data_IF_803027997131
#
_entry.id   IF_803027997131
#
_cell.length_a   1.000
_cell.length_b   1.000
_cell.length_c   1.000
_cell.angle_alpha   90.00
_cell.angle_beta   90.00
_cell.angle_gamma   90.00
#
_symmetry.space_group_name_H-M   'P 1'
#
loop_
_entity.id
_entity.type
_entity.pdbx_description
1 polymer ?
#
# COMPACT_ATOMS: atom_id res chain seq x y z
N UNK A 1 -12.14 -50.37 4.65
CA UNK A 1 -12.02 -48.75 5.38
C UNK A 1 -10.68 -48.38 5.52
N UNK A 2 -10.07 -47.96 4.75
CA UNK A 2 -8.92 -46.58 5.47
C UNK A 2 -8.46 -45.86 4.23
N UNK A 3 -9.81 -44.53 4.78
CA UNK A 3 -9.30 -43.64 3.79
C UNK A 3 -8.22 -42.52 4.44
N UNK A 4 -7.19 -42.60 3.96
CA UNK A 4 -6.41 -41.60 4.07
C UNK A 4 -6.47 -39.83 3.89
N UNK A 5 -6.68 -39.27 4.75
CA UNK A 5 -6.80 -37.54 4.32
C UNK A 5 -5.52 -37.55 3.51
N UNK A 6 -5.28 -36.59 2.36
CA UNK A 6 -4.19 -36.53 1.65
C UNK A 6 -4.58 -34.87 1.98
N UNK A 7 -3.41 -34.66 2.85
CA UNK A 7 -3.16 -32.87 2.60
C UNK A 7 -2.48 -32.36 1.56
N UNK A 8 -3.08 -31.39 0.71
CA UNK A 8 -2.36 -30.97 -0.19
C UNK A 8 -1.45 -29.94 0.32
N UNK A 9 -0.16 -30.37 -0.07
CA UNK A 9 1.02 -29.39 -0.15
C UNK A 9 0.85 -28.51 -1.23
N UNK A 10 0.94 -27.32 -0.86
CA UNK A 10 1.03 -26.05 -1.85
C UNK A 10 2.45 -25.50 -0.73
N UNK A 11 3.30 -25.59 -2.28
CA UNK A 11 4.50 -24.86 -2.25
C UNK A 11 4.40 -23.64 -3.17
N UNK A 12 3.96 -22.63 -2.11
CA UNK A 12 4.19 -20.84 -1.96
C UNK A 12 3.78 -20.27 -0.69
N UNK A 13 5.02 -19.58 -0.41
CA UNK A 13 5.40 -18.96 0.72
C UNK A 13 3.95 -18.09 1.48
N UNK A 14 2.93 -18.23 1.66
CA UNK A 14 2.35 -17.02 2.41
C UNK A 14 1.51 -17.46 3.84
N UNK A 15 1.80 -16.98 4.46
CA UNK A 15 1.56 -17.37 5.88
C UNK A 15 0.31 -16.52 6.21
N UNK A 16 -0.64 -17.45 6.75
CA UNK A 16 -2.54 -17.06 7.02
C UNK A 16 -2.30 -15.68 7.91
N UNK A 17 -2.80 -15.22 8.13
CA UNK A 17 -2.65 -13.58 8.91
C UNK A 17 -1.83 -14.30 10.34
N UNK A 18 -1.68 -14.48 11.27
CA UNK A 18 -0.66 -14.87 12.69
C UNK A 18 -2.02 -13.80 13.18
N UNK A 19 -2.53 -15.50 13.49
CA UNK A 19 -3.33 -14.78 14.77
C UNK A 19 -2.78 -14.18 15.89
N UNK A 20 -2.91 -13.09 16.40
CA UNK A 20 -2.56 -12.22 17.24
C UNK A 20 -3.01 -12.95 18.55
N UNK A 21 -1.60 -14.07 19.13
CA UNK A 21 -2.31 -14.15 20.27
C UNK A 21 -2.25 -13.83 22.05
N UNK A 22 -3.25 -14.22 22.74
CA UNK A 22 -2.62 -13.47 24.37
C UNK A 22 -1.39 -13.06 24.76
N UNK A 23 -0.39 -14.15 24.25
CA UNK A 23 1.04 -14.90 24.54
C UNK A 23 1.56 -13.50 23.67
N UNK A 24 1.29 -13.35 22.65
CA UNK A 24 2.63 -11.82 21.91
C UNK A 24 2.03 -10.89 22.67
N UNK A 25 0.50 -10.38 22.81
CA UNK A 25 0.12 -9.57 23.23
C UNK A 25 0.89 -9.14 24.81
N UNK A 26 1.37 -10.57 25.76
CA UNK A 26 2.11 -10.13 26.65
C UNK A 26 3.40 -10.17 26.61
N UNK A 27 4.25 -10.47 25.66
CA UNK A 27 5.46 -10.40 25.11
C UNK A 27 5.74 -8.75 24.54
N UNK A 28 4.79 -8.51 23.97
CA UNK A 28 4.92 -7.19 23.95
C UNK A 28 5.13 -6.06 24.73
N UNK A 29 4.34 -6.10 25.61
CA UNK A 29 4.02 -5.46 26.91
C UNK A 29 2.64 -4.78 26.67
N UNK A 30 1.38 -5.03 26.21
CA UNK A 30 0.56 -4.46 25.81
C UNK A 30 -0.51 -4.06 27.18
N UNK A 31 -0.60 -5.26 27.86
CA UNK A 31 -1.34 -4.98 29.50
C UNK A 31 -0.70 -4.12 30.00
N UNK A 32 0.46 -3.20 30.22
CA UNK A 32 0.76 -2.51 31.21
C UNK A 32 -0.14 -1.01 30.62
N UNK A 33 -0.60 -0.50 31.77
CA UNK A 33 -1.14 0.64 31.49
C UNK A 33 -0.46 1.87 32.09
N UNK A 34 -0.72 3.20 32.70
CA UNK A 34 -0.72 4.14 33.19
C UNK A 34 -0.47 3.99 34.67
N UNK A 35 0.39 4.65 35.67
CA UNK A 35 -0.31 4.77 37.28
C UNK A 35 -1.21 5.40 37.49
N UNK A 36 -1.74 4.66 39.02
CA UNK A 36 -2.97 5.14 39.28
C UNK A 36 -3.48 6.35 39.53
N UNK A 37 -2.41 7.57 39.14
CA UNK A 37 -2.46 8.72 40.00
C UNK A 37 -3.24 9.84 38.59
N UNK A 38 -2.95 8.73 37.16
CA UNK A 38 -3.41 9.46 35.82
C UNK A 38 -4.08 8.88 35.34
N UNK A 39 -5.09 7.57 35.60
CA UNK A 39 -6.38 6.88 35.00
C UNK A 39 -7.64 8.18 34.51
N UNK A 40 -7.88 7.25 33.66
CA UNK A 40 -9.64 8.63 33.24
C UNK A 40 -10.51 7.00 33.99
N UNK A 41 -11.04 7.33 35.06
CA UNK A 41 -12.50 6.58 35.29
C UNK A 41 -13.60 5.94 34.34
N UNK A 42 -13.48 6.43 33.38
CA UNK A 42 -14.81 5.35 32.28
C UNK A 42 -14.03 4.84 31.91
N UNK A 43 -11.99 4.55 32.27
CA UNK A 43 -11.40 3.12 31.14
C UNK A 43 -12.02 1.91 32.57
N UNK A 44 -12.36 1.98 33.57
CA UNK A 44 -12.36 1.42 34.47
C UNK A 44 -12.76 -0.34 33.98
N UNK A 45 -13.95 -0.55 32.78
CA UNK A 45 -14.33 -1.31 32.26
C UNK A 45 -13.04 -2.36 32.00
N UNK A 46 -12.11 -1.88 31.21
CA UNK A 46 -11.00 -2.24 30.98
C UNK A 46 -9.90 -2.57 31.28
N UNK A 47 -9.96 -2.22 32.82
CA UNK A 47 -8.78 -2.43 33.49
C UNK A 47 -9.05 -4.00 34.29
N UNK A 48 -8.09 -4.60 34.43
CA UNK A 48 -8.45 -6.01 35.12
C UNK A 48 -7.26 -5.99 36.41
N UNK A 49 -6.80 -5.48 36.71
CA UNK A 49 -6.49 -4.96 38.43
C UNK A 49 -5.07 -3.72 38.42
N UNK A 50 -4.99 -3.74 39.40
CA UNK A 50 -3.64 -2.65 39.98
C UNK A 50 -2.42 -3.74 40.66
N UNK A 51 -1.30 -3.29 39.96
CA UNK A 51 0.02 -4.17 40.81
C UNK A 51 0.75 -3.09 40.66
N UNK A 52 1.91 -2.97 41.87
CA UNK A 52 2.27 -1.87 42.06
C UNK A 52 2.07 -0.40 41.56
N UNK A 53 0.84 0.07 41.82
CA UNK A 53 1.02 0.89 41.53
C UNK A 53 0.57 1.78 39.88
N UNK A 54 0.48 0.71 39.16
CA UNK A 54 0.31 0.82 37.95
C UNK A 54 -0.58 -0.39 37.39
N UNK A 55 -1.55 0.50 36.16
CA UNK A 55 -2.97 -0.28 35.88
C UNK A 55 -2.55 -1.75 35.11
N UNK A 56 -3.07 -3.02 35.14
CA UNK A 56 -3.19 -3.14 33.89
C UNK A 56 -4.37 -3.78 33.20
N UNK A 57 -3.87 -3.86 31.87
CA UNK A 57 -5.26 -3.81 30.98
C UNK A 57 -5.69 -5.03 30.80
N UNK A 58 -6.99 -5.36 31.04
CA UNK A 58 -7.40 -6.67 30.50
C UNK A 58 -7.35 -7.40 28.65
N UNK A 59 -6.43 -8.25 28.53
CA UNK A 59 -6.47 -8.45 26.93
C UNK A 59 -7.09 -9.24 26.90
N UNK A 60 -7.92 -9.97 27.26
CA UNK A 60 -8.92 -10.64 26.66
C UNK A 60 -10.05 -9.94 25.44
N UNK A 61 -10.05 -8.93 26.71
CA UNK A 61 -11.29 -7.76 25.99
C UNK A 61 -10.09 -6.94 25.20
N UNK A 62 -8.93 -6.79 25.23
CA UNK A 62 -7.97 -6.63 23.82
C UNK A 62 -8.19 -7.19 22.81
N UNK A 63 -7.94 -8.50 22.90
CA UNK A 63 -8.25 -8.99 21.64
C UNK A 63 -9.25 -9.19 21.12
N UNK A 64 -10.59 -9.04 21.98
CA UNK A 64 -11.92 -9.10 21.06
C UNK A 64 -11.65 -7.41 20.33
N UNK A 65 -11.68 -6.52 20.81
CA UNK A 65 -11.83 -5.13 20.49
C UNK A 65 -10.82 -5.11 18.99
N UNK A 66 -9.87 -5.81 19.29
CA UNK A 66 -8.45 -6.03 17.47
C UNK A 66 -9.26 -6.74 16.77
N UNK A 67 -9.73 -7.83 16.94
CA UNK A 67 -11.04 -8.67 15.82
C UNK A 67 -11.83 -7.52 15.31
N UNK A 68 -12.80 -6.98 16.02
CA UNK A 68 -13.65 -6.02 15.57
C UNK A 68 -13.16 -4.97 14.62
N UNK A 69 -11.93 -4.30 14.97
CA UNK A 69 -11.17 -3.30 14.95
C UNK A 69 -10.33 -3.80 13.17
N UNK A 70 -10.03 -4.77 13.18
CA UNK A 70 -9.81 -5.38 12.19
C UNK A 70 -10.95 -5.70 11.21
N UNK A 71 -11.77 -6.55 11.39
CA UNK A 71 -12.73 -6.71 10.38
C UNK A 71 -13.49 -5.17 10.26
N UNK A 72 -13.76 -4.30 10.66
CA UNK A 72 -13.98 -3.06 10.74
C UNK A 72 -13.49 -2.36 9.52
N UNK A 73 -11.65 -2.29 9.54
CA UNK A 73 -10.68 -2.08 9.01
C UNK A 73 -10.40 -2.64 7.13
N UNK A 74 -10.86 -3.64 7.55
CA UNK A 74 -10.61 -4.49 6.03
C UNK A 74 -11.76 -4.30 4.90
N UNK A 75 -13.16 -4.00 6.00
CA UNK A 75 -14.39 -3.78 5.21
C UNK A 75 -14.29 -2.75 4.34
N UNK A 76 -13.70 -1.45 4.99
CA UNK A 76 -13.17 -0.13 4.56
C UNK A 76 -12.22 -0.17 3.10
N UNK A 77 -11.20 -0.77 3.83
CA UNK A 77 -10.13 -1.30 2.75
C UNK A 77 -10.79 -1.93 1.37
N UNK A 78 -11.85 -2.97 1.71
CA UNK A 78 -11.98 -3.63 0.29
C UNK A 78 -13.32 -3.09 -0.29
N UNK A 79 -13.70 -1.99 0.36
CA UNK A 79 -14.62 -0.85 -0.28
C UNK A 79 -13.91 0.23 -1.40
N UNK A 80 -12.47 0.47 -0.76
CA UNK A 80 -11.86 1.38 -1.36
C UNK A 80 -11.52 2.50 -0.68
N UNK A 81 -11.87 2.54 0.45
CA UNK A 81 -11.70 3.92 1.37
C UNK A 81 -10.22 3.90 2.06
N UNK A 82 -9.96 5.18 2.28
CA UNK A 82 -8.58 5.64 2.82
C UNK A 82 -8.91 5.50 4.04
N UNK A 83 -8.10 4.91 5.12
CA UNK A 83 -7.68 4.68 6.50
C UNK A 83 -6.29 5.72 6.64
N UNK A 84 -6.54 6.55 7.96
CA UNK A 84 -5.71 7.35 7.83
C UNK A 84 -5.11 7.44 9.12
N UNK A 85 -3.71 7.23 9.06
CA UNK A 85 -2.83 6.54 10.37
C UNK A 85 -2.69 7.83 11.31
N UNK A 86 -2.52 8.01 12.36
CA UNK A 86 -1.99 8.88 13.04
C UNK A 86 -1.47 8.67 14.49
N UNK A 87 -0.19 9.16 14.31
CA UNK A 87 0.61 8.96 15.94
C UNK A 87 2.14 9.87 15.73
N UNK A 88 1.73 10.84 16.30
CA UNK A 88 3.09 11.73 16.75
C UNK A 88 3.52 11.66 17.81
N UNK A 89 3.44 10.68 19.04
CA UNK A 89 4.57 10.44 19.72
C UNK A 89 5.53 9.52 19.09
N UNK A 90 6.17 9.80 19.94
CA UNK A 90 7.88 9.56 19.78
C UNK A 90 8.34 8.14 19.59
N UNK A 91 7.66 6.96 19.73
CA UNK A 91 7.73 5.66 20.33
C UNK A 91 6.92 5.15 18.76
N UNK A 92 5.68 6.07 18.19
CA UNK A 92 4.82 5.37 17.48
C UNK A 92 5.33 6.29 16.02
N UNK A 93 5.86 7.21 15.93
CA UNK A 93 6.08 8.14 14.24
C UNK A 93 7.00 7.08 13.39
N UNK A 94 7.63 6.58 13.54
CA UNK A 94 8.53 5.84 12.28
C UNK A 94 7.63 4.61 12.31
N UNK A 95 7.16 3.99 13.08
CA UNK A 95 5.88 2.60 13.05
C UNK A 95 4.98 3.12 12.12
N UNK A 96 4.79 4.05 12.29
CA UNK A 96 3.30 4.71 11.46
C UNK A 96 3.55 4.91 10.87
N UNK A 97 4.78 5.44 10.39
CA UNK A 97 5.01 5.61 8.60
C UNK A 97 5.70 4.59 8.14
N UNK A 98 6.28 3.43 8.69
CA UNK A 98 6.25 2.51 7.92
C UNK A 98 5.41 1.58 7.61
N UNK A 99 4.43 1.10 8.69
CA UNK A 99 3.35 0.52 8.33
C UNK A 99 2.16 1.35 7.45
N UNK A 100 1.72 2.27 7.31
CA UNK A 100 1.43 3.14 6.35
C UNK A 100 1.34 3.59 5.24
N UNK A 101 2.71 3.60 4.89
CA UNK A 101 3.43 3.35 3.90
C UNK A 101 3.45 1.61 3.20
N UNK A 102 3.76 1.10 3.76
CA UNK A 102 3.67 -0.77 3.28
C UNK A 102 1.98 -1.13 3.11
N UNK A 103 1.15 -0.45 3.82
CA UNK A 103 -0.40 -0.98 3.57
C UNK A 103 -0.82 0.15 2.51
N UNK A 104 0.20 1.57 2.15
CA UNK A 104 -0.14 2.33 0.83
C UNK A 104 -1.56 2.78 1.21
N UNK A 105 -1.39 3.20 2.28
CA UNK A 105 -2.53 4.38 2.73
C UNK A 105 -1.98 5.80 3.19
N UNK A 106 -2.81 6.74 3.85
CA UNK A 106 -1.92 8.41 4.16
C UNK A 106 -1.49 8.23 5.99
N UNK A 107 -1.02 8.47 6.17
CA UNK A 107 -0.18 9.04 7.44
C UNK A 107 -0.17 10.11 8.18
N UNK A 108 -0.20 10.71 9.02
CA UNK A 108 0.16 11.58 9.94
C UNK A 108 1.59 10.93 11.39
N UNK A 109 2.37 11.49 11.10
CA UNK A 109 3.27 11.32 12.04
C UNK A 109 4.06 11.50 13.24
N UNK A 110 4.63 13.11 12.39
CA UNK A 110 5.07 14.41 13.64
C UNK A 110 4.63 15.20 14.05
N UNK A 111 3.24 15.72 13.77
CA UNK A 111 2.10 16.62 14.24
C UNK A 111 1.14 16.73 13.55
N UNK A 112 -0.32 16.96 14.11
CA UNK A 112 -1.58 16.95 13.75
C UNK A 112 -1.43 18.14 13.54
N UNK A 113 -1.99 19.39 12.25
CA UNK A 113 -2.42 20.62 11.89
C UNK A 113 -3.48 20.74 12.29
N UNK A 114 -4.27 21.07 13.28
CA UNK A 114 -5.37 21.82 13.33
C UNK A 114 -6.08 22.07 11.70
N UNK A 115 -7.34 21.77 11.41
CA UNK A 115 -7.63 21.89 10.53
C UNK A 115 -7.33 20.43 9.37
N UNK A 116 -6.79 19.59 9.70
CA UNK A 116 -6.66 19.04 8.80
C UNK A 116 -7.58 17.95 8.09
N UNK A 117 -8.95 17.89 8.67
CA UNK A 117 -10.07 16.94 8.12
C UNK A 117 -10.79 17.94 8.12
N UNK A 118 -11.25 19.43 8.95
CA UNK A 118 -12.06 19.98 8.68
C UNK A 118 -12.38 21.18 7.77
N UNK A 119 -10.68 21.49 7.65
CA UNK A 119 -10.01 22.60 6.35
C UNK A 119 -9.52 21.69 5.52
N UNK A 120 -9.79 20.76 5.01
CA UNK A 120 -8.97 19.70 3.80
C UNK A 120 -8.72 20.23 2.80
N UNK A 121 -9.64 21.30 2.17
CA UNK A 121 -9.04 21.93 0.96
C UNK A 121 -7.99 22.38 1.03
N UNK A 122 -7.59 23.05 2.18
CA UNK A 122 -6.49 24.45 2.43
C UNK A 122 -5.64 23.57 2.63
N UNK A 123 -5.52 22.33 3.23
CA UNK A 123 -4.07 21.28 3.68
C UNK A 123 -3.65 20.67 2.04
N UNK A 124 -4.62 19.96 1.34
CA UNK A 124 -4.93 19.60 -0.17
C UNK A 124 -4.02 20.78 -1.08
N UNK A 125 -4.19 22.53 -0.70
CA UNK A 125 -3.64 23.33 -1.10
C UNK A 125 -1.84 23.20 -1.25
N UNK A 126 -1.57 22.96 0.05
CA UNK A 126 -0.16 22.87 0.62
C UNK A 126 0.56 21.71 0.44
N UNK A 127 -0.54 20.66 0.53
CA UNK A 127 0.32 19.24 -0.66
C UNK A 127 0.55 19.53 -1.81
N UNK A 128 -0.40 20.21 -2.46
CA UNK A 128 -0.04 20.40 -4.10
C UNK A 128 0.96 21.02 -4.38
N UNK A 129 1.35 22.39 -3.27
CA UNK A 129 2.19 23.23 -3.40
C UNK A 129 3.99 22.64 -2.90
N UNK A 130 4.06 21.91 -2.58
CA UNK A 130 4.70 20.90 -2.24
C UNK A 130 5.32 20.21 -3.34
N UNK A 131 4.64 19.46 -3.95
CA UNK A 131 4.30 18.72 -4.87
C UNK A 131 5.21 19.31 -6.33
N UNK A 132 4.97 20.46 -6.74
CA UNK A 132 5.30 21.67 -7.11
C UNK A 132 6.89 22.07 -7.10
N UNK A 133 7.07 21.98 -6.05
CA UNK A 133 7.96 22.34 -5.32
C UNK A 133 9.40 21.06 -5.71
N UNK A 134 8.82 20.42 -5.45
CA UNK A 134 9.58 18.77 -5.98
C UNK A 134 10.07 18.65 -7.18
N UNK A 135 8.86 18.87 -8.09
CA UNK A 135 8.98 19.05 -9.56
C UNK A 135 9.82 20.31 -9.72
N UNK A 136 10.11 21.13 -9.67
CA UNK A 136 10.83 22.42 -9.83
C UNK A 136 11.97 21.90 -9.71
N UNK A 137 12.57 21.44 -8.34
CA UNK A 137 13.41 20.57 -7.63
C UNK A 137 13.99 19.73 -8.60
N UNK A 138 13.34 18.64 -9.20
CA UNK A 138 13.49 17.48 -9.85
C UNK A 138 13.97 17.63 -11.65
N UNK A 139 13.17 19.33 -11.88
CA UNK A 139 13.81 20.19 -13.25
C UNK A 139 14.75 20.70 -13.34
N UNK A 140 16.05 20.96 -12.35
CA UNK A 140 16.92 21.62 -11.92
C UNK A 140 16.32 23.20 -12.07
N UNK A 141 15.36 23.59 -12.46
CA UNK A 141 14.68 25.20 -12.41
C UNK A 141 15.18 25.95 -11.29
N UNK A 142 15.33 25.48 -9.69
CA UNK A 142 15.83 25.81 -8.72
C UNK A 142 17.70 26.24 -8.59
N UNK A 143 18.31 25.68 -9.96
CA UNK A 143 19.68 25.42 -9.56
C UNK A 143 20.04 26.45 -10.72
N UNK A 144 18.82 27.58 -11.39
CA UNK A 144 19.36 28.97 -11.64
C UNK A 144 19.13 29.81 -10.86
N UNK A 145 18.49 29.96 -9.28
CA UNK A 145 18.20 30.69 -8.11
C UNK A 145 19.39 31.04 -7.88
N UNK A 146 19.92 31.97 -6.63
CA UNK A 146 20.80 32.38 -6.05
C UNK A 146 20.94 31.15 -4.83
N UNK A 147 21.73 31.28 -4.48
CA UNK A 147 22.36 29.96 -3.55
C UNK A 147 21.70 30.73 -2.03
N UNK A 148 20.77 31.16 -1.89
CA UNK A 148 20.44 31.84 -0.63
C UNK A 148 18.37 31.47 -1.09
N UNK A 149 18.04 31.44 -1.80
CA UNK A 149 16.53 31.48 -2.51
C UNK A 149 16.55 29.67 -2.64
N UNK A 150 17.54 29.16 -3.16
CA UNK A 150 17.69 27.77 -3.17
C UNK A 150 17.40 27.35 -1.85
N UNK A 151 18.34 27.75 -1.07
CA UNK A 151 18.31 27.20 0.39
C UNK A 151 17.05 27.49 1.32
N UNK A 152 16.61 28.65 1.13
CA UNK A 152 14.80 29.13 1.84
C UNK A 152 14.05 27.77 1.19
N UNK A 153 14.05 27.43 -0.72
CA UNK A 153 13.09 26.91 -0.82
C UNK A 153 13.14 25.32 -0.33
N UNK A 154 14.13 25.07 -0.33
CA UNK A 154 14.86 23.70 0.49
C UNK A 154 14.64 23.20 1.84
N UNK A 155 14.79 24.55 2.41
CA UNK A 155 14.14 24.92 4.15
C UNK A 155 12.84 24.38 4.11
N UNK A 156 11.88 25.10 2.99
CA UNK A 156 10.63 25.36 2.84
C UNK A 156 9.76 23.83 2.71
N UNK A 157 10.41 23.00 1.61
CA UNK A 157 10.22 21.67 1.26
C UNK A 157 10.52 20.63 2.29
N UNK A 158 11.45 20.66 3.19
CA UNK A 158 12.16 19.88 4.02
C UNK A 158 11.18 19.57 5.29
N UNK A 159 10.68 21.18 5.34
CA UNK A 159 9.47 21.53 6.10
C UNK A 159 8.17 20.79 5.87
N UNK A 160 8.10 21.04 4.88
CA UNK A 160 6.41 20.56 4.29
C UNK A 160 6.26 19.53 4.49
N UNK A 161 7.49 18.45 3.33
CA UNK A 161 7.35 16.81 3.30
C UNK A 161 7.89 16.19 4.99
N UNK A 162 7.95 17.20 6.13
CA UNK A 162 7.43 16.31 7.57
C UNK A 162 6.72 16.69 8.12
N UNK A 163 5.82 17.35 7.36
CA UNK A 163 4.34 18.02 7.66
C UNK A 163 3.08 17.43 7.29
N UNK A 164 3.31 17.50 5.92
CA UNK A 164 2.06 16.93 5.02
C UNK A 164 2.62 15.67 4.03
N UNK A 165 3.87 15.16 4.09
CA UNK A 165 4.21 14.42 3.26
C UNK A 165 3.47 13.21 3.28
N UNK A 166 3.17 12.64 4.19
CA UNK A 166 2.33 11.81 4.68
C UNK A 166 0.85 11.35 4.12
N UNK A 167 0.23 12.97 3.79
CA UNK A 167 -0.83 12.68 3.09
C UNK A 167 -1.19 13.16 1.70
N UNK A 168 0.47 12.86 0.95
CA UNK A 168 0.47 13.14 -0.45
C UNK A 168 -0.57 12.44 -1.17
N UNK A 169 -1.11 11.20 -1.13
CA UNK A 169 -1.80 9.81 -1.43
C UNK A 169 -3.38 10.56 -1.44
N UNK A 170 -3.68 11.40 -0.28
CA UNK A 170 -5.15 11.34 -0.23
C UNK A 170 -5.52 12.62 -1.01
N UNK A 171 -6.37 12.13 -2.09
CA UNK A 171 -7.50 13.26 -2.78
C UNK A 171 -8.16 13.81 -2.04
N UNK A 172 -9.11 12.71 -1.55
CA UNK A 172 -10.43 12.91 -0.77
C UNK A 172 -10.36 12.88 0.41
N UNK A 173 -11.25 13.13 1.60
CA UNK A 173 -11.24 12.89 2.97
C UNK A 173 -11.13 11.43 3.17
N UNK A 174 -10.39 10.94 4.21
CA UNK A 174 -10.24 9.79 4.89
C UNK A 174 -11.87 8.97 5.44
N UNK A 175 -12.09 7.89 5.02
CA UNK A 175 -13.27 7.29 5.64
C UNK A 175 -13.11 6.73 7.08
N UNK A 176 -12.12 6.45 7.38
CA UNK A 176 -11.90 5.68 8.60
C UNK A 176 -10.21 6.72 9.30
N UNK A 177 -9.98 6.72 10.56
CA UNK A 177 -8.87 6.71 11.36
C UNK A 177 -8.63 5.71 12.02
N UNK A 178 -7.24 5.71 12.25
CA UNK A 178 -6.29 4.81 13.12
C UNK A 178 -5.37 5.71 14.18
N UNK A 179 -5.60 5.90 15.35
CA UNK A 179 -5.02 6.74 16.19
C UNK A 179 -4.35 6.52 17.14
N UNK A 180 -3.07 6.78 17.56
CA UNK A 180 -2.34 5.62 18.50
C UNK A 180 -2.23 7.28 19.52
N UNK A 181 -2.64 6.99 20.63
CA UNK A 181 -2.96 8.02 22.08
C UNK A 181 -3.92 8.85 21.92
N UNK A 182 -5.29 8.67 21.66
CA UNK A 182 -5.88 9.61 21.17
C UNK A 182 -6.23 11.15 22.51
N UNK A 183 -5.96 10.58 23.63
CA UNK A 183 -5.26 11.98 24.64
C UNK A 183 -4.32 12.90 23.98
N UNK A 184 -3.18 12.44 23.29
CA UNK A 184 -2.23 13.65 23.05
C UNK A 184 -2.70 14.22 21.29
N UNK A 185 -3.47 13.03 20.74
CA UNK A 185 -4.14 13.30 19.88
C UNK A 185 -5.64 13.94 19.38
N UNK A 186 -5.89 14.63 20.74
CA UNK A 186 -7.44 14.96 20.88
C UNK A 186 -7.74 15.93 19.51
N UNK A 187 -6.54 16.69 19.27
CA UNK A 187 -7.52 17.30 17.79
C UNK A 187 -7.79 16.35 16.71
N UNK A 188 -7.28 15.82 16.47
CA UNK A 188 -7.61 14.74 15.75
C UNK A 188 -9.11 13.89 15.81
N UNK A 189 -8.69 13.62 17.30
CA UNK A 189 -10.41 12.69 17.71
C UNK A 189 -11.65 13.76 17.28
N UNK A 190 -11.34 14.81 17.42
CA UNK A 190 -12.37 15.94 17.83
C UNK A 190 -12.91 16.20 16.66
N UNK A 191 -11.96 16.92 15.42
CA UNK A 191 -12.26 16.97 13.75
C UNK A 191 -13.07 15.46 13.37
N UNK A 192 -12.16 14.75 13.78
CA UNK A 192 -13.00 13.35 12.81
C UNK A 192 -14.59 13.28 13.70
N UNK A 193 -14.80 13.30 14.81
CA UNK A 193 -15.78 12.91 15.46
C UNK A 193 -16.96 14.67 14.99
N UNK A 194 -16.44 15.47 14.68
CA UNK A 194 -16.98 16.87 13.92
C UNK A 194 -17.83 16.12 12.63
N UNK A 195 -16.84 15.67 11.90
CA UNK A 195 -17.12 15.25 10.35
C UNK A 195 -17.91 13.74 10.72
N UNK A 196 -18.09 13.06 11.72
CA UNK A 196 -18.76 11.95 11.94
C UNK A 196 -18.27 10.71 11.82
N UNK A 197 -16.43 10.67 11.03
CA UNK A 197 -15.58 9.68 11.02
C UNK A 197 -15.32 8.50 11.98
N UNK A 198 -15.35 7.51 11.63
CA UNK A 198 -15.60 6.29 12.28
C UNK A 198 -13.47 6.38 12.88
N UNK A 199 -13.54 6.31 14.28
CA UNK A 199 -12.20 6.02 14.76
C UNK A 199 -11.85 5.05 15.69
N UNK A 200 -10.78 4.19 15.26
CA UNK A 200 -10.12 2.90 15.88
C UNK A 200 -9.04 3.54 16.63
N UNK A 201 -8.69 3.31 17.66
CA UNK A 201 -8.14 3.82 18.69
C UNK A 201 -7.31 2.57 19.55
N UNK A 202 -5.82 3.02 20.04
CA UNK A 202 -5.12 2.67 20.81
C UNK A 202 -5.27 3.17 21.90
N UNK A 203 -5.91 2.94 23.08
CA UNK A 203 -6.27 2.79 23.93
C UNK A 203 -5.81 3.03 25.65
N UNK A 204 -4.57 3.60 26.36
CA UNK A 204 -4.34 3.75 27.83
C UNK A 204 -5.15 4.07 28.72
N UNK A 205 -5.11 3.65 29.88
CA UNK A 205 -6.17 3.94 30.80
C UNK A 205 -6.19 5.57 31.25
N UNK A 206 -5.27 6.54 30.86
CA UNK A 206 -5.41 7.87 30.76
C UNK A 206 -6.52 8.37 29.97
N UNK A 207 -6.72 7.86 29.20
CA UNK A 207 -7.50 8.20 27.42
C UNK A 207 -9.25 8.02 28.18
N UNK A 208 -10.03 9.15 27.06
CA UNK A 208 -11.55 8.70 26.76
C UNK A 208 -11.95 7.75 25.98
N UNK A 209 -12.85 6.91 26.66
CA UNK A 209 -12.81 5.64 24.99
C UNK A 209 -14.22 6.54 24.73
N UNK A 210 -15.06 7.11 25.49
CA UNK A 210 -16.61 7.73 24.94
C UNK A 210 -16.39 8.34 23.53
N UNK A 211 -15.22 9.41 22.91
CA UNK A 211 -15.32 9.25 21.56
C UNK A 211 -14.44 8.49 20.03
N UNK A 212 -14.64 7.24 20.76
CA UNK A 212 -14.18 6.23 20.15
C UNK A 212 -14.83 5.43 19.41
N UNK A 213 -15.56 4.92 18.29
CA UNK A 213 -16.02 3.94 18.28
C UNK A 213 -15.68 2.57 17.85
N UNK A 214 -14.21 2.21 17.80
CA UNK A 214 -13.50 0.53 17.74
C UNK A 214 -12.44 1.24 19.26
N UNK A 215 -12.76 0.81 20.70
CA UNK A 215 -11.53 1.24 21.63
C UNK A 215 -10.75 0.03 21.48
N UNK A 216 -9.58 -0.13 21.26
CA UNK A 216 -8.64 -1.10 21.23
C UNK A 216 -7.54 -0.50 22.99
N UNK A 217 -7.84 -1.11 23.92
CA UNK A 217 -7.43 -0.83 25.38
C UNK A 217 -6.47 -1.83 24.82
N UNK A 218 -5.31 -1.15 25.38
CA UNK A 218 -3.42 -1.39 25.11
C UNK A 218 -2.61 -0.30 25.72
N UNK A 219 -1.07 -0.53 26.09
CA UNK A 219 -0.55 -0.24 26.05
C UNK A 219 0.08 1.02 24.70
N UNK A 220 0.15 2.21 25.13
CA UNK A 220 0.63 2.87 24.25
C UNK A 220 1.98 4.01 24.35
N UNK A 221 3.07 3.36 24.43
CA UNK A 221 4.49 4.03 25.21
C UNK A 221 5.35 2.61 24.67
N UNK A 222 4.73 1.37 24.37
CA UNK A 222 5.69 0.69 24.01
C UNK A 222 5.81 0.45 22.99
N UNK A 223 7.02 0.75 22.01
CA UNK A 223 7.20 0.62 21.00
C UNK A 223 6.95 -0.84 20.17
N UNK A 224 6.88 -1.98 21.06
CA UNK A 224 6.59 -3.44 20.54
C UNK A 224 5.51 -3.53 20.53
N UNK A 225 4.15 -2.65 21.46
CA UNK A 225 3.02 -3.03 21.05
C UNK A 225 2.57 -2.49 19.81
N UNK A 226 2.64 -0.72 20.25
CA UNK A 226 2.86 0.02 18.45
C UNK A 226 2.67 -0.92 17.60
N UNK A 227 3.90 -1.28 17.49
CA UNK A 227 4.86 -2.09 16.35
C UNK A 227 3.55 -3.04 15.94
N UNK A 228 3.22 -4.23 17.22
CA UNK A 228 2.53 -5.44 16.95
C UNK A 228 0.81 -4.70 16.68
N UNK A 229 0.55 -3.98 17.24
CA UNK A 229 -1.09 -2.94 16.63
C UNK A 229 -1.08 -2.36 15.14
N UNK A 230 -0.27 -2.07 14.64
CA UNK A 230 0.00 -0.92 13.49
C UNK A 230 0.04 -1.96 12.81
N UNK A 231 1.04 -2.76 13.08
CA UNK A 231 1.28 -3.76 11.75
C UNK A 231 -0.30 -4.84 11.18
N UNK A 232 -0.90 -5.45 12.66
CA UNK A 232 -2.07 -6.37 12.53
C UNK A 232 -3.52 -5.03 11.95
N UNK A 233 -3.28 -3.88 12.18
CA UNK A 233 -4.22 -2.95 11.29
C UNK A 233 -3.56 -3.21 10.15
N UNK A 234 -2.44 -2.63 9.31
CA UNK A 234 -2.20 -2.67 8.58
C UNK A 234 -2.34 -4.00 7.71
N UNK A 235 -2.18 -5.05 8.08
CA UNK A 235 -2.17 -6.31 7.32
C UNK A 235 -3.48 -6.35 7.33
N UNK A 236 -4.46 -6.31 7.83
CA UNK A 236 -5.90 -6.61 7.79
C UNK A 236 -6.59 -5.03 6.23
N UNK A 237 -5.52 -4.10 5.72
CA UNK A 237 -6.22 -3.37 4.85
C UNK A 237 -5.43 -4.04 3.75
N UNK A 238 -4.62 -4.64 4.09
CA UNK A 238 -3.80 -5.07 2.82
C UNK A 238 -4.50 -6.68 2.23
N UNK A 239 -4.79 -7.48 3.48
CA UNK A 239 -6.07 -8.59 2.88
C UNK A 239 -7.71 -7.56 2.38
N UNK A 240 -8.13 -6.82 2.89
CA UNK A 240 -9.10 -5.72 1.94
C UNK A 240 -8.63 -5.16 0.95
N UNK A 241 -7.64 -5.22 0.12
CA UNK A 241 -7.39 -4.85 -0.78
C UNK A 241 -7.25 -6.10 -1.65
N UNK A 242 -6.74 -6.55 -1.45
CA UNK A 242 -6.46 -7.97 -1.94
C UNK A 242 -8.12 -8.91 -2.72
N UNK A 243 -9.02 -8.64 -1.68
CA UNK A 243 -10.36 -8.98 -1.84
C UNK A 243 -10.80 -8.32 -2.62
N UNK A 244 -10.75 -6.49 -2.82
CA UNK A 244 -11.27 -5.99 -4.05
C UNK A 244 -10.43 -6.32 -5.15
N UNK A 245 -9.64 -6.50 -5.31
CA UNK A 245 -8.93 -6.98 -6.23
C UNK A 245 -8.98 -7.84 -7.41
N UNK A 246 -9.35 -8.95 -6.06
CA UNK A 246 -9.96 -10.78 -6.75
C UNK A 246 -11.38 -10.27 -6.95
N UNK A 247 -12.08 -9.41 -6.61
CA UNK A 247 -13.74 -9.75 -6.87
C UNK A 247 -13.27 -8.93 -8.50
N UNK A 248 -12.85 -7.53 -8.50
CA UNK A 248 -12.71 -6.78 -9.48
C UNK A 248 -12.19 -7.49 -10.74
N UNK A 249 -11.72 -8.31 -10.57
CA UNK A 249 -11.27 -9.50 -11.57
C UNK A 249 -11.90 -10.70 -12.48
N UNK A 250 -12.83 -11.03 -10.79
CA UNK A 250 -13.96 -11.67 -11.87
C UNK A 250 -15.16 -11.38 -11.81
N UNK A 251 -15.23 -10.29 -11.69
CA UNK A 251 -16.09 -9.17 -12.71
C UNK A 251 -15.64 -9.18 -13.81
N UNK A 252 -14.76 -8.87 -14.30
CA UNK A 252 -13.90 -8.58 -15.71
C UNK A 252 -14.06 -9.70 -16.23
N UNK A 253 -13.79 -10.81 -15.65
CA UNK A 253 -13.54 -12.01 -16.40
C UNK A 253 -15.14 -12.77 -16.56
N UNK A 254 -16.17 -12.21 -15.71
CA UNK A 254 -17.54 -12.57 -15.60
C UNK A 254 -18.26 -11.61 -17.07
N UNK A 255 -17.44 -10.77 -17.11
CA UNK A 255 -17.78 -9.71 -18.28
C UNK A 255 -17.23 -10.13 -19.89
N UNK A 256 -16.06 -10.55 -19.48
CA UNK A 256 -15.53 -10.90 -20.90
C UNK A 256 -16.05 -12.55 -21.77
N UNK A 257 -16.40 -13.37 -20.11
CA UNK A 257 -17.04 -14.46 -20.61
C UNK A 257 -18.68 -13.96 -21.43
N UNK A 258 -19.12 -13.37 -20.74
CA UNK A 258 -20.36 -12.78 -21.68
C UNK A 258 -20.36 -11.81 -22.62
N UNK A 259 -19.25 -11.63 -23.22
CA UNK A 259 -19.05 -11.19 -23.94
C UNK A 259 -18.82 -12.15 -25.59
N UNK A 260 -18.49 -13.04 -25.24
CA UNK A 260 -18.20 -13.96 -26.76
C UNK A 260 -19.72 -14.84 -26.81
N UNK A 261 -19.67 -14.20 -28.46
CA UNK A 261 -20.45 -14.67 -29.53
C UNK A 261 -20.83 -16.35 -28.61
N UNK A 262 -22.31 -16.76 -29.03
CA UNK A 262 -22.44 -17.40 -28.86
C UNK A 262 -21.90 -18.72 -30.01
N UNK A 263 -21.18 -19.47 -29.81
CA UNK A 263 -21.07 -20.58 -30.82
C UNK A 263 -21.64 -20.81 -32.17
N UNK A 264 -22.08 -19.93 -33.25
CA UNK A 264 -23.17 -20.69 -34.38
C UNK A 264 -22.21 -21.90 -34.67
N UNK A 265 -23.46 -22.43 -34.36
CA UNK A 265 -23.08 -24.43 -34.32
C UNK A 265 -23.44 -24.43 -36.28
N UNK A 266 -22.35 -24.31 -36.70
CA UNK A 266 -22.25 -24.80 -38.07
C UNK A 266 -23.10 -26.12 -38.51
N UNK A 267 -25.09 -25.88 -38.72
CA UNK A 267 -25.54 -27.36 -39.21
C UNK A 267 -24.96 -27.04 -40.79
N UNK A 268 -24.60 -28.90 -40.46
CA UNK A 268 -24.75 -29.41 -42.36
C UNK A 268 -25.21 -28.79 -43.52
N UNK A 269 -26.43 -28.13 -43.29
CA UNK A 269 -26.71 -27.21 -44.06
C UNK A 269 -26.48 -25.68 -45.02
N UNK A 270 -25.20 -25.12 -44.15
CA UNK A 270 -24.14 -24.38 -44.25
C UNK A 270 -23.09 -24.71 -44.99
N UNK A 271 -23.18 -25.53 -45.78
CA UNK A 271 -22.14 -26.07 -46.69
C UNK A 271 -22.32 -25.15 -48.26
N UNK A 272 -21.66 -24.34 -48.58
CA UNK A 272 -21.53 -23.64 -49.90
C UNK A 272 -21.07 -24.52 -51.16
N UNK A 273 -22.18 -24.17 -51.54
CA UNK A 273 -22.34 -24.60 -53.39
C UNK A 273 -21.36 -24.44 -53.69
N UNK A 274 -20.29 -25.06 -54.23
CA UNK A 274 -18.88 -25.17 -54.79
C UNK A 274 -19.31 -25.29 -56.33
N UNK A 275 -20.47 -24.69 -56.98
CA UNK A 275 -21.11 -25.54 -58.23
C UNK A 275 -20.55 -23.79 -59.01
N UNK A 276 -19.74 -22.61 -58.88
CA UNK A 276 -19.81 -21.43 -59.74
C UNK A 276 -18.06 -20.91 -59.90
N UNK A 277 -17.17 -22.30 -59.69
CA UNK A 277 -15.72 -21.54 -60.12
C UNK A 277 -15.15 -22.26 -60.95
N UNK A 278 -15.57 -22.51 -61.81
CA UNK A 278 -14.64 -23.09 -63.18
C UNK A 278 -15.10 -21.19 -63.85
N UNK A 279 -13.52 -20.40 -63.75
CA UNK A 279 -13.45 -19.40 -64.71
C UNK A 279 -12.21 -18.70 -63.89
N UNK A 280 -11.14 -19.42 -63.66
CA UNK A 280 -10.22 -18.46 -63.63
C UNK A 280 -9.05 -19.40 -64.49
N UNK A 281 -8.52 -18.26 -65.63
CA UNK A 281 -7.96 -19.11 -66.66
C UNK A 281 -6.20 -18.96 -66.12
N UNK A 282 -5.63 -19.98 -66.32
CA UNK A 282 -4.07 -20.85 -65.84
C UNK A 282 -3.24 -19.62 -65.80
N UNK A 283 -3.62 -18.45 -66.67
CA UNK A 283 -2.47 -17.62 -66.78
C UNK A 283 -2.15 -17.16 -65.41
N UNK A 284 -2.94 -16.65 -64.53
CA UNK A 284 -3.01 -15.97 -63.29
C UNK A 284 -1.90 -16.71 -62.42
N UNK A 285 -2.10 -18.16 -61.76
CA UNK A 285 -1.49 -18.75 -61.27
C UNK A 285 0.36 -18.59 -60.90
N UNK A 286 1.06 -18.02 -62.48
CA UNK A 286 1.59 -18.28 -62.93
C UNK A 286 2.68 -16.62 -62.20
N UNK A 287 1.87 -15.92 -62.16
CA UNK A 287 2.48 -14.35 -61.67
C UNK A 287 1.94 -13.79 -59.99
N UNK A 288 1.18 -15.29 -59.45
CA UNK A 288 0.98 -14.92 -58.07
C UNK A 288 2.53 -15.86 -57.38
N UNK A 289 3.23 -17.09 -58.20
CA UNK A 289 3.91 -17.62 -57.51
C UNK A 289 5.39 -17.16 -57.95
N UNK A 290 5.58 -16.06 -59.05
CA UNK A 290 6.45 -15.07 -59.38
C UNK A 290 7.30 -14.22 -58.06
N UNK A 291 5.44 -13.52 -58.16
CA UNK A 291 5.36 -12.74 -57.10
C UNK A 291 6.24 -12.79 -55.81
N UNK A 292 6.11 -14.62 -55.34
CA UNK A 292 6.34 -15.25 -54.05
C UNK A 292 7.91 -15.23 -53.97
N UNK A 293 8.60 -15.66 -55.14
CA UNK A 293 9.36 -16.00 -55.66
C UNK A 293 10.63 -14.72 -55.10
N UNK A 294 10.44 -13.70 -55.91
CA UNK A 294 10.68 -12.06 -55.44
C UNK A 294 10.90 -11.83 -54.13
N UNK A 295 9.72 -12.40 -53.75
CA UNK A 295 10.13 -11.39 -51.85
C UNK A 295 10.94 -11.72 -50.78
N UNK A 296 11.15 -13.55 -51.17
CA UNK A 296 12.44 -14.06 -50.45
C UNK A 296 13.74 -14.16 -50.21
N UNK A 297 13.96 -12.88 -51.18
CA UNK A 297 15.49 -13.16 -51.22
C UNK A 297 15.67 -11.72 -50.25
N UNK A 298 15.19 -10.70 -49.88
CA UNK A 298 15.57 -8.96 -49.54
C UNK A 298 15.15 -9.66 -47.95
N UNK A 299 14.57 -10.78 -47.50
CA UNK A 299 14.83 -10.63 -45.66
C UNK A 299 16.18 -11.88 -45.19
N UNK A 300 16.81 -12.33 -46.05
CA UNK A 300 18.08 -12.52 -45.01
C UNK A 300 19.36 -12.15 -45.28
N UNK A 301 19.38 -10.98 -45.83
CA UNK A 301 20.25 -10.46 -46.21
C UNK A 301 20.91 -9.10 -44.96
N UNK A 302 19.79 -8.80 -44.17
CA UNK A 302 19.52 -7.85 -43.29
C UNK A 302 19.38 -8.05 -41.86
N UNK A 303 19.33 -9.92 -41.82
CA UNK A 303 19.64 -10.55 -40.19
C UNK A 303 21.46 -11.18 -40.47
N UNK A 304 21.73 -11.32 -41.47
CA UNK A 304 23.21 -11.57 -41.12
C UNK A 304 23.96 -10.29 -40.85
N UNK A 305 23.65 -9.30 -41.44
CA UNK A 305 24.41 -7.79 -40.78
C UNK A 305 24.32 -7.52 -39.25
N UNK A 306 22.91 -7.89 -39.10
CA UNK A 306 23.05 -7.48 -37.58
C UNK A 306 23.37 -8.57 -36.38
N UNK A 307 23.82 -9.66 -37.16
CA UNK A 307 24.15 -10.87 -35.70
C UNK A 307 25.81 -10.54 -36.12
N UNK A 308 26.93 -10.17 -37.05
CA UNK A 308 27.98 -9.49 -37.14
C UNK A 308 28.05 -8.03 -36.01
N UNK A 309 27.70 -7.17 -36.32
CA UNK A 309 27.97 -6.13 -35.05
C UNK A 309 27.81 -6.45 -33.63
N UNK A 310 26.62 -7.80 -33.00
CA UNK A 310 26.57 -7.83 -32.08
C UNK A 310 27.74 -8.46 -31.69
N UNK A 311 28.57 -9.11 -31.97
CA UNK A 311 30.01 -10.13 -31.79
C UNK A 311 30.97 -8.99 -31.62
N UNK A 312 31.24 -7.71 -32.06
CA UNK A 312 32.39 -7.06 -31.70
C UNK A 312 32.04 -6.02 -30.48
N UNK A 313 30.69 -5.95 -29.86
CA UNK A 313 30.57 -4.78 -29.03
C UNK A 313 31.46 -5.47 -27.49
N UNK A 314 31.76 -6.82 -27.33
CA UNK A 314 32.41 -7.14 -25.90
C UNK A 314 33.57 -7.51 -25.80
N UNK A 315 34.63 -6.69 -25.91
CA UNK A 315 36.18 -6.43 -25.48
C UNK A 315 35.71 -5.31 -24.10
N UNK A 316 36.08 -6.46 -23.05
CA UNK A 316 36.22 -5.84 -21.45
C UNK A 316 37.81 -4.73 -21.65
N UNK A 317 37.51 -3.66 -20.87
CA UNK A 317 39.00 -3.02 -20.78
C UNK A 317 40.01 -3.31 -19.97
N UNK A 318 41.08 -4.26 -20.28
CA UNK A 318 42.24 -4.48 -19.38
C UNK A 318 42.82 -3.43 -18.69
N UNK A 319 42.60 -3.49 -17.17
CA UNK A 319 43.61 -2.75 -16.69
C UNK A 319 44.98 -2.55 -16.78
N UNK A 320 45.85 -1.43 -16.71
CA UNK A 320 47.15 -1.48 -16.90
C UNK A 320 47.66 -0.82 -15.12
N UNK A 321 48.18 -1.72 -15.07
CA UNK A 321 49.67 -1.25 -13.93
C UNK A 321 50.36 -0.80 -14.33
N UNK A 322 50.54 0.23 -13.92
CA UNK A 322 51.96 1.15 -13.99
C UNK A 322 52.83 0.93 -12.59
N UNK A 323 54.00 0.06 -12.55
CA UNK A 323 54.70 0.11 -11.84
C UNK A 323 55.96 0.43 -12.90
N UNK A 324 56.77 1.48 -13.09
CA UNK A 324 58.16 1.68 -12.84
C UNK A 324 58.84 2.43 -11.98
N UNK A 325 59.80 1.97 -11.47
CA UNK A 325 60.79 2.49 -10.66
C UNK A 325 62.06 3.44 -11.39
N UNK A 326 62.43 4.52 -10.31
CA UNK A 326 63.67 5.11 -10.03
C UNK A 326 64.24 5.75 -11.32
N UNK A 327 65.50 6.86 -10.90
CA UNK A 327 66.65 7.54 -11.31
C UNK A 327 65.87 8.74 -12.28
N UNK A 328 66.19 9.81 -11.80
CA UNK A 328 67.14 10.74 -11.62
C UNK A 328 66.77 12.02 -10.37
#
# INVERSE_FOLDING_TARGET
MRSAEVEPTFSGGFSMPTQVTMKDLLEAGAHFGHRTRRWNPKMRPYIFTERNGIHIIDLAQTLEAMQRAYEAVRDVAADGGYVLFVGTKRQAQDIIAEQAQRAGMPYVNVRWLGGTLTNFQTIRKRVEYMIELERQRANGELDHLPKKERLKIDRLLEKLERRVGGLRNMETLPDMLFIVDPNREHLAVHEANILGLPIVALVDTNCDPDPIQYVIPSNDDAIRTIRLMTSYIADAIIEGKQMRESALLEEIRAEAESALPEQRVFTPEDEPDYADFDLFDEDEEEEILVRRRGRGRAGEEDDEIRRVDAKRGKRKPRQRTHKDEAED
#
